data_IF_548952667661
#
_entry.id   IF_548952667661
#
_cell.length_a   1.000
_cell.length_b   1.000
_cell.length_c   1.000
_cell.angle_alpha   90.00
_cell.angle_beta   90.00
_cell.angle_gamma   90.00
#
_symmetry.space_group_name_H-M   'P 1'
#
loop_
_entity.id
_entity.type
_entity.pdbx_description
1 polymer ?
#
# COMPACT_ATOMS: atom_id res chain seq x y z
N UNK A 1 15.71 -9.41 2.77
CA UNK A 1 14.37 -8.81 2.83
C UNK A 1 14.80 -7.94 3.54
N UNK A 2 13.73 -6.82 3.37
CA UNK A 2 14.26 -5.19 3.79
C UNK A 2 13.83 -4.98 4.93
N UNK A 3 14.84 -4.67 5.70
CA UNK A 3 14.63 -4.91 7.51
C UNK A 3 13.18 -3.74 7.71
N UNK A 4 12.73 -4.11 8.76
CA UNK A 4 11.53 -3.22 9.33
C UNK A 4 11.86 -1.81 10.45
N UNK A 5 11.62 -0.39 9.96
CA UNK A 5 12.26 0.32 10.05
C UNK A 5 11.01 0.56 11.17
N UNK A 6 11.43 1.43 12.37
CA UNK A 6 10.64 2.07 13.57
C UNK A 6 9.95 3.21 12.79
N UNK A 7 8.38 3.74 12.44
CA UNK A 7 7.80 4.34 12.23
C UNK A 7 8.17 6.44 12.61
N UNK A 8 8.96 6.00 14.04
CA UNK A 8 9.12 7.65 14.13
C UNK A 8 10.30 8.29 13.00
N UNK A 9 11.07 7.49 12.38
CA UNK A 9 11.77 7.60 11.01
C UNK A 9 11.16 7.77 10.04
N UNK A 10 9.55 8.00 9.77
CA UNK A 10 8.95 8.01 8.53
C UNK A 10 9.26 9.83 8.18
N UNK A 11 9.72 10.50 9.01
CA UNK A 11 10.17 11.66 8.55
C UNK A 11 11.58 11.86 7.44
N UNK A 12 12.18 11.10 7.25
CA UNK A 12 13.57 10.50 6.81
C UNK A 12 13.05 9.51 5.00
N UNK A 13 12.01 9.60 5.46
CA UNK A 13 11.07 8.36 4.25
C UNK A 13 11.88 9.15 2.63
N UNK A 14 12.03 10.50 2.34
CA UNK A 14 12.52 11.21 0.90
C UNK A 14 13.74 10.72 0.71
N UNK A 15 14.94 10.69 1.66
CA UNK A 15 15.89 10.16 2.34
C UNK A 15 16.12 8.04 1.84
N UNK A 16 14.94 7.44 2.02
CA UNK A 16 14.65 6.04 1.46
C UNK A 16 14.33 5.70 0.49
N UNK A 17 13.83 6.59 0.16
CA UNK A 17 13.06 6.67 -1.70
C UNK A 17 13.88 6.05 -2.91
N UNK A 18 13.04 4.65 -3.88
CA UNK A 18 13.95 4.63 -4.35
C UNK A 18 13.00 4.34 -5.73
N UNK A 19 13.25 4.34 -6.93
CA UNK A 19 12.62 4.21 -7.90
C UNK A 19 12.22 2.62 -8.11
N UNK A 20 11.05 2.49 -8.57
CA UNK A 20 10.37 1.40 -8.81
C UNK A 20 10.27 0.56 -6.90
N UNK A 21 10.14 1.33 -6.11
CA UNK A 21 10.04 1.07 -4.59
C UNK A 21 8.89 1.63 -3.93
N UNK A 22 7.97 1.25 -2.95
CA UNK A 22 6.93 1.78 -2.63
C UNK A 22 7.74 1.55 -1.15
N UNK A 23 6.61 2.22 -0.35
CA UNK A 23 6.99 1.64 1.65
C UNK A 23 5.32 0.92 1.67
N UNK A 24 5.88 0.18 2.60
CA UNK A 24 5.33 -0.92 3.21
C UNK A 24 5.01 -0.33 4.68
N UNK A 25 4.06 0.11 5.13
CA UNK A 25 3.71 -0.06 6.71
C UNK A 25 2.86 -0.14 7.22
N UNK A 26 3.14 -0.75 8.54
CA UNK A 26 2.56 -1.87 9.47
C UNK A 26 1.77 -1.12 10.38
N UNK A 27 0.76 -1.18 10.96
CA UNK A 27 0.18 -1.23 12.69
C UNK A 27 0.62 -2.37 13.37
N UNK A 28 0.11 -1.58 14.60
CA UNK A 28 0.33 -2.54 15.75
C UNK A 28 -0.70 -3.97 15.82
N UNK A 29 -1.45 -3.60 14.94
CA UNK A 29 -2.61 -4.84 14.08
C UNK A 29 -1.77 -5.95 13.40
N UNK A 30 -1.05 -5.46 12.56
CA UNK A 30 -0.19 -6.38 11.54
C UNK A 30 -0.83 -5.46 10.27
N UNK A 31 -1.82 -4.99 10.32
CA UNK A 31 -2.60 -4.29 9.17
C UNK A 31 -1.65 -3.47 8.49
N UNK A 32 -1.53 -3.69 6.88
CA UNK A 32 -0.57 -3.02 5.87
C UNK A 32 -1.24 -2.39 5.24
N UNK A 33 -0.39 -1.58 4.74
CA UNK A 33 -0.44 0.02 3.69
C UNK A 33 0.47 -0.03 2.83
N UNK A 34 0.54 -0.78 1.69
CA UNK A 34 1.59 0.32 0.40
C UNK A 34 1.36 1.38 0.07
N UNK A 35 2.21 2.61 0.52
CA UNK A 35 2.23 4.10 -0.06
C UNK A 35 3.43 4.41 -0.29
N UNK A 36 3.52 5.33 -1.31
CA UNK A 36 4.54 6.37 -1.97
C UNK A 36 4.97 6.88 -0.39
N UNK A 37 6.34 7.71 -0.49
CA UNK A 37 6.87 8.53 0.72
C UNK A 37 5.65 9.87 0.51
N UNK A 38 5.09 10.11 1.61
CA UNK A 38 3.66 11.10 1.41
C UNK A 38 4.52 11.68 3.34
N UNK A 39 4.07 13.01 3.36
CA UNK A 39 4.43 14.02 4.46
C UNK A 39 3.19 13.47 4.91
N UNK A 40 2.03 13.46 4.91
CA UNK A 40 1.07 13.10 5.63
C UNK A 40 0.23 11.53 5.23
N UNK A 41 0.68 10.02 6.23
CA UNK A 41 0.23 9.26 5.55
C UNK A 41 -1.68 9.16 5.88
N UNK A 42 -1.65 8.43 4.46
CA UNK A 42 -3.24 8.58 4.21
C UNK A 42 -3.65 6.92 5.06
N UNK A 43 -3.58 7.32 6.37
CA UNK A 43 -4.05 6.52 7.40
C UNK A 43 -5.69 5.52 6.77
N UNK A 44 -5.94 4.14 6.58
CA UNK A 44 -7.15 3.76 6.65
C UNK A 44 -8.05 4.22 7.66
N UNK A 45 -9.34 4.44 7.76
CA UNK A 45 -10.09 4.58 8.53
C UNK A 45 -10.64 3.31 9.82
N UNK A 46 -10.50 2.21 8.91
CA UNK A 46 -10.58 1.01 9.64
C UNK A 46 -9.31 0.43 10.44
N UNK A 47 -8.33 1.42 10.54
CA UNK A 47 -7.33 0.75 11.35
C UNK A 47 -7.42 1.53 12.50
N UNK A 48 -7.09 0.57 13.41
CA UNK A 48 -7.72 0.64 14.83
C UNK A 48 -6.37 1.05 15.96
N UNK A 49 -5.22 1.15 14.86
CA UNK A 49 -3.91 1.51 15.65
C UNK A 49 -2.99 2.07 14.75
N UNK A 50 -2.26 3.29 15.27
CA UNK A 50 -1.69 4.12 14.51
C UNK A 50 -0.50 3.40 13.63
N UNK A 51 0.15 3.72 12.26
CA UNK A 51 1.51 2.97 12.26
C UNK A 51 2.63 2.79 13.06
N UNK A 52 2.99 1.65 12.99
CA UNK A 52 4.29 1.20 14.09
C UNK A 52 5.76 1.04 13.40
N UNK A 53 5.59 0.41 12.39
CA UNK A 53 6.85 0.10 11.04
C UNK A 53 6.70 0.34 10.09
N UNK A 54 7.82 0.77 9.45
CA UNK A 54 7.66 1.05 8.21
C UNK A 54 8.83 -0.02 6.77
N UNK A 55 9.24 -0.28 5.98
CA UNK A 55 10.26 -0.80 4.82
C UNK A 55 10.03 -0.50 3.21
N UNK A 56 10.88 -0.85 2.90
CA UNK A 56 10.76 0.04 1.43
C UNK A 56 10.60 -1.60 0.93
N UNK A 57 9.66 -1.49 -0.38
CA UNK A 57 9.42 -3.08 -0.87
C UNK A 57 9.24 -2.15 -2.48
N UNK A 58 10.06 -3.73 -3.44
CA UNK A 58 9.35 -3.40 -4.66
C UNK A 58 8.17 -2.87 -4.45
N UNK A 59 7.92 -2.50 -5.78
CA UNK A 59 6.27 -2.02 -6.03
C UNK A 59 5.89 -3.33 -6.47
N UNK A 60 4.81 -3.86 -6.25
CA UNK A 60 4.17 -5.42 -6.68
C UNK A 60 3.36 -5.23 -8.11
N UNK A 61 3.19 -5.91 -8.96
CA UNK A 61 2.95 -6.21 -10.24
C UNK A 61 1.80 -5.31 -9.85
N UNK A 62 1.16 -5.20 -10.84
CA UNK A 62 -0.53 -3.89 -11.42
C UNK A 62 -0.96 -5.18 -11.61
N UNK A 63 -2.40 -6.48 -10.88
CA UNK A 63 -2.84 -7.57 -10.92
C UNK A 63 -3.69 -6.92 -11.97
N UNK A 64 -3.79 -7.97 -12.97
CA UNK A 64 -4.51 -7.93 -14.49
C UNK A 64 -5.63 -7.70 -13.95
N UNK A 65 -7.00 -6.79 -14.79
CA UNK A 65 -8.29 -6.92 -14.41
C UNK A 65 -8.91 -7.97 -15.15
N UNK A 66 -9.82 -8.58 -14.13
CA UNK A 66 -10.95 -9.39 -15.16
C UNK A 66 -11.45 -8.87 -16.28
N UNK A 67 -11.35 -9.14 -17.92
CA UNK A 67 -12.24 -8.41 -18.47
C UNK A 67 -13.90 -8.04 -17.76
N UNK A 68 -14.63 -6.99 -17.89
CA UNK A 68 -15.98 -6.79 -17.51
C UNK A 68 -16.69 -7.79 -18.03
N UNK A 69 -17.87 -8.43 -17.81
CA UNK A 69 -18.83 -9.75 -18.54
C UNK A 69 -19.48 -8.90 -19.45
N UNK A 70 -19.82 -9.62 -20.64
CA UNK A 70 -20.95 -8.95 -21.86
C UNK A 70 -22.05 -8.69 -21.31
N UNK A 71 -22.67 -7.78 -21.79
CA UNK A 71 -23.82 -7.35 -21.47
C UNK A 71 -24.79 -8.34 -21.61
N UNK A 72 -25.95 -8.83 -21.00
CA UNK A 72 -26.70 -10.29 -21.62
C UNK A 72 -27.93 -9.38 -21.96
N UNK A 73 -27.93 -10.14 -23.05
CA UNK A 73 -28.85 -10.17 -24.48
C UNK A 73 -30.22 -10.11 -23.89
N UNK A 74 -31.11 -8.85 -24.05
CA UNK A 74 -32.27 -9.57 -23.90
C UNK A 74 -33.12 -10.48 -24.92
N UNK A 75 -33.50 -12.04 -24.56
CA UNK A 75 -33.76 -12.94 -25.50
C UNK A 75 -35.10 -11.98 -25.78
N UNK A 76 -34.72 -11.86 -27.16
CA UNK A 76 -36.32 -11.45 -27.94
C UNK A 76 -37.27 -12.72 -27.62
N UNK A 77 -38.66 -12.40 -27.46
CA UNK A 77 -39.57 -12.96 -27.41
C UNK A 77 -40.43 -12.62 -28.71
#
# INVERSE_FOLDING_TARGET
>A
MTDWIDFSRWPDCPSLTRPGHVFEVENAQGQVLITPCEATLPVPWDWQSGPVRFRLVPVPPAKPSNPIPAPAVPGRR
#
